data_IF_616949126942
#
_entry.id   IF_616949126942
#
_cell.length_a   1.000
_cell.length_b   1.000
_cell.length_c   1.000
_cell.angle_alpha   90.00
_cell.angle_beta   90.00
_cell.angle_gamma   90.00
#
_symmetry.space_group_name_H-M   'P 1'
#
loop_
_entity.id
_entity.type
_entity.pdbx_description
1 polymer ?
#
# COMPACT_ATOMS: atom_id res chain seq x y z
N UNK A 1 -16.91 -31.02 -15.11
CA UNK A 1 -15.78 -30.49 -15.77
C UNK A 1 -16.33 -29.05 -15.32
N UNK A 2 -17.70 -28.86 -15.45
CA UNK A 2 -18.47 -27.65 -15.39
C UNK A 2 -17.98 -27.13 -13.97
N UNK A 3 -18.28 -28.01 -12.73
CA UNK A 3 -17.98 -27.81 -11.02
C UNK A 3 -16.53 -26.96 -11.03
N UNK A 4 -15.52 -27.40 -12.14
CA UNK A 4 -14.31 -26.76 -11.61
C UNK A 4 -13.97 -25.69 -12.04
N UNK A 5 -14.54 -24.83 -13.47
CA UNK A 5 -15.03 -23.83 -13.75
C UNK A 5 -15.59 -22.85 -12.82
N UNK A 6 -16.86 -23.51 -12.35
CA UNK A 6 -17.37 -22.74 -11.08
C UNK A 6 -16.83 -22.40 -9.85
N UNK A 7 -16.29 -23.53 -9.28
CA UNK A 7 -14.95 -22.85 -8.48
C UNK A 7 -13.94 -21.64 -8.81
N UNK A 8 -13.77 -21.90 -9.79
CA UNK A 8 -12.40 -20.53 -10.50
C UNK A 8 -12.98 -19.90 -10.18
N UNK A 9 -14.24 -19.14 -10.85
CA UNK A 9 -14.99 -18.12 -10.59
C UNK A 9 -15.23 -17.71 -9.48
N UNK A 10 -15.42 -18.49 -8.44
CA UNK A 10 -15.73 -18.13 -7.26
C UNK A 10 -14.46 -17.39 -6.02
N UNK A 11 -12.99 -18.09 -6.96
CA UNK A 11 -12.17 -17.88 -6.21
C UNK A 11 -11.51 -16.30 -6.29
N UNK A 12 -12.07 -15.86 -7.67
CA UNK A 12 -11.55 -14.59 -8.08
C UNK A 12 -12.56 -13.62 -7.79
N UNK A 13 -13.54 -13.99 -7.26
CA UNK A 13 -14.51 -12.78 -6.50
C UNK A 13 -14.33 -12.82 -5.50
N UNK A 14 -13.38 -13.57 -4.29
CA UNK A 14 -13.24 -13.17 -3.14
C UNK A 14 -11.98 -11.87 -2.95
N UNK A 15 -10.67 -12.29 -3.75
CA UNK A 15 -10.14 -10.92 -3.65
C UNK A 15 -10.70 -9.43 -3.99
N UNK A 16 -11.39 -9.36 -4.87
CA UNK A 16 -12.32 -8.50 -5.05
C UNK A 16 -13.04 -7.57 -4.28
N UNK A 17 -13.35 -8.18 -3.60
CA UNK A 17 -14.43 -8.09 -2.56
C UNK A 17 -14.06 -7.45 -1.23
N UNK A 18 -12.83 -8.03 -0.91
CA UNK A 18 -11.48 -7.56 0.50
C UNK A 18 -11.34 -6.49 -0.27
N UNK A 19 -10.46 -6.20 -1.56
CA UNK A 19 -10.34 -4.96 -1.57
C UNK A 19 -11.47 -3.55 -1.38
N UNK A 20 -12.72 -3.95 -2.02
CA UNK A 20 -13.52 -2.87 -2.00
C UNK A 20 -13.95 -2.93 -0.07
N UNK A 21 -13.64 -3.65 0.20
CA UNK A 21 -14.07 -3.20 1.63
C UNK A 21 -12.30 -2.60 2.24
N UNK A 22 -11.59 -2.58 1.99
CA UNK A 22 -10.07 -1.91 2.26
C UNK A 22 -10.41 -0.43 2.16
N UNK A 23 -10.39 0.43 3.86
CA UNK A 23 -10.47 1.94 3.77
C UNK A 23 -9.49 2.49 2.96
N UNK A 24 -9.37 3.53 2.45
CA UNK A 24 -8.55 4.34 1.60
C UNK A 24 -7.73 5.10 2.76
N UNK A 25 -8.07 5.38 3.58
CA UNK A 25 -6.95 5.97 4.78
C UNK A 25 -5.91 5.13 5.19
N UNK A 26 -6.22 3.32 5.11
CA UNK A 26 -5.33 2.35 5.72
C UNK A 26 -4.32 2.33 4.30
N UNK A 27 -5.11 2.21 3.05
CA UNK A 27 -4.25 2.29 1.92
C UNK A 27 -3.25 3.22 1.57
N UNK A 28 -3.67 4.55 2.00
CA UNK A 28 -2.55 5.53 2.08
C UNK A 28 -1.26 5.56 2.99
N UNK A 29 -1.64 4.65 4.46
CA UNK A 29 -0.49 4.28 4.92
C UNK A 29 0.06 3.40 5.12
N UNK A 30 -0.26 2.26 3.87
CA UNK A 30 0.23 1.02 3.64
C UNK A 30 1.11 1.81 2.41
N UNK A 31 0.57 2.56 1.73
CA UNK A 31 1.15 3.46 0.60
C UNK A 31 2.76 4.34 0.68
N UNK A 32 2.11 4.73 1.90
CA UNK A 32 3.04 6.09 2.50
C UNK A 32 4.25 5.00 3.04
N UNK A 33 4.28 3.83 3.83
CA UNK A 33 5.05 2.95 4.30
C UNK A 33 6.06 2.66 3.07
N UNK A 34 5.04 2.28 1.89
CA UNK A 34 6.16 1.46 0.30
C UNK A 34 6.78 2.87 0.17
N UNK A 35 6.27 3.93 0.22
CA UNK A 35 7.08 5.40 -0.48
C UNK A 35 8.25 5.21 0.25
N UNK A 36 8.32 5.13 1.56
CA UNK A 36 9.49 5.50 2.18
C UNK A 36 10.40 4.77 1.95
N UNK A 37 9.95 3.59 1.93
CA UNK A 37 11.44 2.26 1.76
C UNK A 37 11.76 2.25 0.16
N UNK A 38 10.97 2.53 -0.64
CA UNK A 38 11.28 3.11 -2.26
C UNK A 38 12.59 4.33 -2.17
N UNK A 39 12.09 5.00 -1.59
CA UNK A 39 12.77 6.60 -1.43
C UNK A 39 14.27 6.48 -1.14
N UNK A 40 14.50 5.49 0.00
CA UNK A 40 15.97 4.82 0.53
C UNK A 40 16.45 4.05 -0.63
N UNK A 41 15.81 2.83 -1.17
CA UNK A 41 16.36 1.92 -2.10
C UNK A 41 16.40 2.73 -3.35
N UNK A 42 15.80 3.98 -3.78
CA UNK A 42 15.66 4.66 -5.26
C UNK A 42 16.42 5.91 -5.06
N UNK A 43 17.03 6.48 -4.12
CA UNK A 43 17.63 7.40 -3.73
C UNK A 43 16.48 8.77 -4.73
N UNK A 44 15.23 8.54 -4.41
CA UNK A 44 14.56 9.27 -4.44
C UNK A 44 13.74 9.90 -3.08
N UNK A 45 12.45 11.08 -2.93
CA UNK A 45 12.35 11.65 -1.60
C UNK A 45 11.11 11.17 -1.95
N UNK A 46 10.27 10.99 -0.57
CA UNK A 46 8.76 11.09 -0.42
C UNK A 46 7.81 12.27 -0.31
N UNK A 47 7.15 11.92 -1.35
CA UNK A 47 6.21 13.27 -1.85
C UNK A 47 5.37 13.62 -1.00
N UNK A 48 5.65 14.52 0.45
CA UNK A 48 5.05 14.72 1.77
C UNK A 48 3.71 15.79 1.21
N UNK A 49 3.86 16.56 0.53
CA UNK A 49 2.83 16.99 -0.53
C UNK A 49 1.36 16.55 -1.38
N UNK A 50 1.89 15.39 -1.52
CA UNK A 50 0.79 14.42 -2.36
C UNK A 50 0.01 13.76 -1.13
N UNK A 51 0.81 13.02 -0.45
CA UNK A 51 0.45 12.45 0.88
C UNK A 51 -0.80 13.49 1.68
N UNK A 52 -0.34 14.12 1.59
CA UNK A 52 -0.94 15.40 2.78
C UNK A 52 -2.27 15.60 2.30
N UNK A 53 -2.36 15.89 0.83
CA UNK A 53 -3.48 16.04 0.27
C UNK A 53 -4.56 14.92 0.04
N UNK A 54 -3.66 13.67 -0.46
CA UNK A 54 -5.03 12.17 -0.21
C UNK A 54 -5.40 12.46 1.35
N UNK A 55 -3.88 12.29 2.34
CA UNK A 55 -4.86 12.50 3.38
C UNK A 55 -6.18 13.18 3.67
N UNK A 56 -5.74 14.58 3.23
CA UNK A 56 -7.40 15.70 3.74
C UNK A 56 -8.06 15.45 2.91
N UNK A 57 -7.92 14.79 1.42
CA UNK A 57 -9.20 14.30 0.90
C UNK A 57 -9.86 13.38 1.60
N UNK A 58 -9.36 12.37 1.83
CA UNK A 58 -9.85 11.42 2.24
C UNK A 58 -10.21 11.77 3.75
N UNK A 59 -10.23 12.59 4.48
CA UNK A 59 -10.70 12.61 6.09
C UNK A 59 -9.65 12.14 6.66
N UNK A 60 -8.62 11.68 6.57
CA UNK A 60 -7.56 10.89 6.94
C UNK A 60 -7.17 11.06 8.98
N UNK A 61 -7.52 12.47 8.95
CA UNK A 61 -7.30 12.68 10.62
C UNK A 61 -8.17 11.84 11.23
N UNK A 62 -9.55 12.00 10.97
CA UNK A 62 -10.64 12.04 11.84
C UNK A 62 -10.81 10.19 11.68
N UNK A 63 -10.15 9.42 10.68
CA UNK A 63 -9.88 8.23 10.54
C UNK A 63 -8.86 7.66 11.77
N UNK A 64 -8.29 8.25 11.52
CA UNK A 64 -7.14 7.42 12.00
C UNK A 64 -7.08 7.90 13.60
N UNK A 65 -7.98 8.80 14.12
CA UNK A 65 -8.16 9.11 15.39
C UNK A 65 -9.70 8.18 16.11
N UNK A 66 -9.63 7.20 15.15
CA UNK A 66 -10.35 6.25 16.15
C UNK A 66 -9.30 5.42 17.18
N UNK A 67 -10.26 4.71 17.82
CA UNK A 67 -9.27 4.53 18.93
C UNK A 67 -8.65 2.86 18.38
N UNK A 68 -9.91 2.32 17.54
CA UNK A 68 -9.64 1.24 16.89
C UNK A 68 -8.65 0.73 15.71
N UNK A 69 -8.53 2.16 14.90
CA UNK A 69 -7.38 2.28 13.95
C UNK A 69 -6.29 2.48 14.39
N UNK A 70 -6.42 3.57 15.55
CA UNK A 70 -4.75 3.91 16.24
C UNK A 70 -4.31 2.57 16.86
N UNK A 71 -4.72 2.03 17.13
CA UNK A 71 -4.31 0.38 17.85
C UNK A 71 -3.31 -0.33 16.72
N UNK A 72 -4.07 -0.03 15.29
CA UNK A 72 -3.45 -1.28 14.42
C UNK A 72 -2.27 0.08 13.18
N UNK A 73 -2.14 1.19 13.27
CA UNK A 73 -1.48 2.45 12.48
C UNK A 73 0.04 1.51 12.72
N UNK A 74 0.66 1.74 13.36
CA UNK A 74 2.41 0.97 13.71
C UNK A 74 2.29 -0.68 13.08
N UNK A 75 1.36 -1.26 13.21
CA UNK A 75 1.52 -2.63 12.98
C UNK A 75 1.50 -2.53 11.24
N UNK A 76 0.08 -1.84 10.87
CA UNK A 76 0.46 -1.61 9.09
C UNK A 76 1.06 -1.16 8.61
N UNK A 77 1.73 -0.01 8.98
CA UNK A 77 2.78 0.68 8.55
C UNK A 77 4.34 -0.32 8.33
N UNK A 78 4.22 -0.86 9.66
CA UNK A 78 5.62 -2.02 9.89
C UNK A 78 5.45 -2.96 9.10
N UNK A 79 4.32 -3.81 8.66
CA UNK A 79 4.31 -4.93 8.46
C UNK A 79 4.46 -4.20 6.53
N UNK A 80 3.81 -3.01 6.04
CA UNK A 80 4.21 -2.69 4.82
C UNK A 80 5.37 -2.40 4.27
N UNK A 81 6.25 -1.77 5.48
CA UNK A 81 7.73 -1.54 5.16
C UNK A 81 8.02 -2.77 5.17
N UNK A 82 8.77 -3.73 6.30
CA UNK A 82 8.85 -4.99 5.70
C UNK A 82 8.75 -5.43 4.53
N UNK A 83 7.86 -5.71 4.34
CA UNK A 83 7.61 -6.59 2.77
C UNK A 83 7.94 -5.77 1.46
N UNK A 84 7.98 -4.25 1.88
CA UNK A 84 8.91 -3.42 0.73
C UNK A 84 10.24 -3.83 1.10
N UNK A 85 10.39 -4.04 1.88
CA UNK A 85 12.38 -4.00 1.89
C UNK A 85 12.84 -5.81 1.62
N UNK A 86 11.81 -6.50 1.70
CA UNK A 86 11.99 -7.68 1.56
C UNK A 86 12.04 -7.94 -0.14
N UNK A 87 10.55 -6.82 -0.65
CA UNK A 87 10.21 -7.49 -1.78
C UNK A 87 11.92 -7.02 -2.83
N UNK A 88 12.27 -5.26 -2.19
CA UNK A 88 13.53 -4.79 -3.00
C UNK A 88 14.79 -6.01 -2.94
N UNK A 89 15.14 -7.01 -2.06
CA UNK A 89 16.39 -7.58 -1.61
C UNK A 89 15.57 -8.75 -2.66
N UNK A 90 14.58 -9.76 -3.05
CA UNK A 90 14.38 -10.91 -4.20
C UNK A 90 14.13 -10.04 -5.32
N UNK A 91 13.50 -8.73 -5.57
CA UNK A 91 13.74 -8.37 -6.66
C UNK A 91 15.10 -7.73 -7.42
N UNK A 92 16.18 -7.52 -6.03
CA UNK A 92 17.00 -6.68 -6.81
C UNK A 92 16.54 -5.17 -6.94
N UNK A 93 17.36 -4.00 -6.62
CA UNK A 93 17.54 -2.37 -6.69
C UNK A 93 16.68 -2.04 -7.79
N UNK A 94 17.16 -2.37 -8.92
CA UNK A 94 17.07 -1.46 -10.10
C UNK A 94 15.35 -2.06 -10.81
N UNK A 95 15.32 -3.44 -10.44
CA UNK A 95 14.00 -4.30 -10.87
C UNK A 95 12.59 -3.47 -10.21
N UNK A 96 12.95 -3.18 -8.39
CA UNK A 96 12.29 -2.72 -7.48
C UNK A 96 11.97 -1.40 -7.67
N UNK A 97 12.86 -0.85 -7.87
CA UNK A 97 12.88 0.99 -7.88
C UNK A 97 11.92 1.23 -9.54
N UNK A 98 12.07 0.32 -10.66
CA UNK A 98 11.06 0.55 -11.78
C UNK A 98 9.59 0.10 -11.26
N UNK A 99 9.77 -0.77 -10.44
CA UNK A 99 7.72 -1.05 -10.43
C UNK A 99 7.88 0.09 -9.03
N UNK A 100 8.41 0.21 -8.36
CA UNK A 100 7.91 1.40 -7.28
C UNK A 100 7.73 2.78 -8.34
N UNK A 101 8.06 2.56 -9.66
CA UNK A 101 8.10 4.15 -10.32
C UNK A 101 6.57 4.49 -11.00
N UNK A 102 6.37 3.12 -11.23
CA UNK A 102 4.83 2.19 -11.35
C UNK A 102 3.73 2.50 -10.62
N UNK A 103 4.42 1.86 -9.55
CA UNK A 103 3.16 1.69 -8.61
C UNK A 103 2.52 2.58 -7.49
N UNK A 104 3.84 3.72 -7.07
CA UNK A 104 3.49 5.03 -6.34
C UNK A 104 4.31 5.82 -7.07
N UNK A 105 4.19 6.03 -7.99
CA UNK A 105 4.66 7.27 -8.90
C UNK A 105 4.46 8.67 -8.29
N UNK A 106 3.08 9.00 -7.65
CA UNK A 106 2.83 10.29 -7.42
C UNK A 106 3.19 10.68 -5.88
N UNK A 107 3.85 9.46 -5.07
CA UNK A 107 4.22 9.65 -3.91
C UNK A 107 5.52 9.75 -4.01
N UNK A 108 6.16 10.07 -4.76
CA UNK A 108 7.93 9.70 -4.99
C UNK A 108 8.31 11.04 -5.64
N UNK A 109 9.11 11.50 -5.22
CA UNK A 109 9.73 13.12 -6.22
C UNK A 109 11.43 12.77 -6.03
#
# INVERSE_FOLDING_TARGET
MFSRILLASALMALPLVSLAQTPPCMNLLTQSAQAGVAAKVCQKQVNMEAIAQLHQQNQCATFFAQDKVKNQINQVASQASHQAAQEAQQLGSQRYCQQAAVNLGSLLK
#
